data_IF_817622788903
#
_entry.id   IF_817622788903
#
_cell.length_a   1.000
_cell.length_b   1.000
_cell.length_c   1.000
_cell.angle_alpha   90.00
_cell.angle_beta   90.00
_cell.angle_gamma   90.00
#
_symmetry.space_group_name_H-M   'P 1'
#
loop_
_entity.id
_entity.type
_entity.pdbx_description
1 polymer ?
#
# COMPACT_ATOMS: atom_id res chain seq x y z
N UNK A 1 -7.47 34.28 19.19
CA UNK A 1 -7.33 32.78 18.24
C UNK A 1 -5.46 32.47 18.38
N UNK A 2 -5.13 31.39 18.75
CA UNK A 2 -3.76 31.44 18.77
C UNK A 2 -3.77 29.90 17.72
N UNK A 3 -2.90 30.29 16.66
CA UNK A 3 -2.26 29.55 15.74
C UNK A 3 -1.38 28.17 16.69
N UNK A 4 -1.68 26.89 16.65
CA UNK A 4 -0.72 26.17 16.91
C UNK A 4 -0.01 25.72 15.35
N UNK A 5 1.55 26.12 15.50
CA UNK A 5 1.84 26.43 14.26
C UNK A 5 3.10 25.48 13.92
N UNK A 6 3.42 24.18 14.96
CA UNK A 6 4.10 23.39 14.78
C UNK A 6 3.56 22.31 15.96
N UNK A 7 3.41 20.83 16.01
CA UNK A 7 2.93 19.87 16.82
C UNK A 7 4.57 19.49 17.05
N UNK A 8 5.14 19.14 17.27
CA UNK A 8 6.22 18.52 18.11
C UNK A 8 6.14 17.08 18.73
N UNK A 9 6.24 16.21 17.80
CA UNK A 9 5.77 14.92 18.73
C UNK A 9 7.27 14.49 19.51
N UNK A 10 7.42 14.46 20.51
CA UNK A 10 8.71 14.02 21.34
C UNK A 10 8.04 12.40 21.44
N UNK A 11 9.12 12.00 20.67
CA UNK A 11 8.90 10.06 20.84
C UNK A 11 9.39 9.83 22.40
N UNK A 12 9.06 9.83 23.30
CA UNK A 12 9.19 9.05 24.72
C UNK A 12 8.44 7.46 24.36
N UNK A 13 9.33 7.02 23.88
CA UNK A 13 9.60 5.33 24.30
C UNK A 13 9.33 4.87 25.61
N UNK A 14 8.10 5.23 26.74
CA UNK A 14 7.95 4.32 28.22
C UNK A 14 7.66 2.83 27.26
N UNK A 15 8.34 2.23 28.08
CA UNK A 15 8.62 0.37 28.12
C UNK A 15 7.30 -0.21 28.35
N UNK A 16 6.72 -0.53 27.47
CA UNK A 16 6.24 -1.56 27.18
C UNK A 16 6.89 -2.76 26.21
N UNK A 17 7.09 -3.98 26.81
CA UNK A 17 7.78 -4.23 25.98
C UNK A 17 7.14 -5.96 24.76
N UNK A 18 5.67 -5.47 24.73
CA UNK A 18 4.78 -6.38 23.84
C UNK A 18 4.09 -6.05 22.90
N UNK A 19 4.38 -4.37 22.64
CA UNK A 19 4.29 -3.40 21.55
C UNK A 19 5.00 -3.31 20.69
N UNK A 20 5.31 -3.84 19.66
CA UNK A 20 6.10 -3.21 18.43
C UNK A 20 5.27 -1.81 17.67
N UNK A 21 5.77 -0.86 18.09
CA UNK A 21 5.59 0.59 17.98
C UNK A 21 6.41 1.02 16.36
N UNK A 22 5.52 0.20 14.81
CA UNK A 22 6.22 0.76 13.50
C UNK A 22 6.12 2.30 13.69
N UNK A 23 7.32 3.00 14.05
CA UNK A 23 7.04 4.57 14.00
C UNK A 23 6.61 4.73 12.71
N UNK A 24 5.56 5.42 12.05
CA UNK A 24 4.96 5.48 11.03
C UNK A 24 6.01 7.21 10.82
N UNK A 25 6.48 7.18 10.04
CA UNK A 25 7.40 8.37 9.47
C UNK A 25 6.60 9.71 9.18
N UNK A 26 5.79 10.26 9.83
CA UNK A 26 4.93 11.35 10.02
C UNK A 26 5.72 12.61 9.30
N UNK A 27 5.51 13.08 7.68
CA UNK A 27 6.27 13.95 7.65
C UNK A 27 5.75 15.53 7.59
N UNK A 28 5.91 16.73 7.62
CA UNK A 28 5.38 17.72 6.92
C UNK A 28 4.14 18.09 5.87
N UNK A 29 2.88 18.59 5.97
CA UNK A 29 1.82 18.60 5.05
C UNK A 29 1.11 16.81 5.03
N UNK A 30 1.30 16.14 5.98
CA UNK A 30 0.77 14.78 6.14
C UNK A 30 -0.34 14.69 6.78
N UNK A 31 -1.86 14.10 5.99
CA UNK A 31 -2.84 14.46 6.80
C UNK A 31 -2.70 13.82 8.10
N UNK A 32 -3.62 14.11 9.25
CA UNK A 32 -3.36 12.80 10.54
C UNK A 32 -4.71 12.92 10.82
N UNK A 33 -5.31 11.59 11.34
CA UNK A 33 -6.02 11.24 12.34
C UNK A 33 -5.89 11.53 13.64
N UNK A 34 -6.72 12.53 14.10
CA UNK A 34 -6.93 11.97 15.61
C UNK A 34 -7.85 11.39 16.79
N UNK A 35 -7.18 10.52 17.34
CA UNK A 35 -8.07 9.23 17.83
C UNK A 35 -7.93 9.89 19.40
N UNK A 36 -8.69 9.51 20.63
CA UNK A 36 -8.80 9.47 21.86
C UNK A 36 -9.26 8.33 22.29
N UNK A 37 -7.50 7.25 23.49
CA UNK A 37 -8.64 6.38 23.84
C UNK A 37 -9.45 6.31 25.13
N UNK A 38 -9.64 5.49 25.64
CA UNK A 38 -10.43 5.41 26.91
C UNK A 38 -9.59 5.81 28.10
N UNK A 39 -8.43 5.89 28.11
CA UNK A 39 -7.55 6.40 29.27
C UNK A 39 -7.06 7.41 28.99
N UNK A 40 -7.55 8.28 27.97
CA UNK A 40 -7.28 10.11 27.70
C UNK A 40 -6.19 10.23 27.00
N UNK A 41 -5.76 8.94 26.63
CA UNK A 41 -4.36 9.51 25.69
C UNK A 41 -4.79 9.77 24.03
N UNK A 42 -3.81 10.92 23.70
CA UNK A 42 -4.40 11.57 22.39
C UNK A 42 -3.62 10.52 21.16
N UNK A 43 -4.14 9.86 20.51
CA UNK A 43 -3.11 9.08 19.24
C UNK A 43 -3.42 9.99 17.95
N UNK A 44 -2.20 9.78 17.49
CA UNK A 44 -1.94 10.39 16.04
C UNK A 44 -1.80 9.54 15.08
N UNK A 45 -2.51 9.16 13.78
CA UNK A 45 -2.60 8.85 12.92
C UNK A 45 -2.36 8.97 11.10
N UNK A 46 -1.53 8.53 11.12
CA UNK A 46 -1.17 9.36 9.60
C UNK A 46 -2.61 8.58 8.55
N UNK A 47 -3.12 9.64 8.57
CA UNK A 47 -4.78 9.63 7.27
C UNK A 47 -4.09 8.69 5.90
N UNK A 48 -5.04 7.42 6.39
CA UNK A 48 -4.60 6.52 4.75
C UNK A 48 -6.24 6.70 4.06
N UNK A 49 -7.02 7.28 2.88
CA UNK A 49 -7.95 7.14 2.06
C UNK A 49 -8.37 5.73 2.07
N UNK A 50 -7.22 5.15 1.23
CA UNK A 50 -7.47 3.33 0.83
C UNK A 50 -7.03 2.43 2.27
N UNK A 51 -7.02 3.23 3.43
CA UNK A 51 -6.23 2.20 4.38
C UNK A 51 -7.95 2.24 4.84
N UNK A 52 -8.76 2.98 5.02
CA UNK A 52 -10.58 2.76 5.57
C UNK A 52 -11.34 1.55 4.49
N UNK A 53 -10.61 1.93 3.42
CA UNK A 53 -10.79 0.42 2.42
C UNK A 53 -10.23 -0.89 2.62
N UNK A 54 -9.45 -0.89 3.78
CA UNK A 54 -8.53 -2.54 4.02
C UNK A 54 -9.64 -3.35 4.10
N UNK A 55 -10.71 -3.78 4.34
CA UNK A 55 -11.71 -4.59 4.54
C UNK A 55 -12.05 -4.81 3.06
N UNK A 56 -12.59 -3.89 2.31
CA UNK A 56 -12.44 -4.08 0.84
C UNK A 56 -12.22 -4.18 0.08
N UNK A 57 -10.67 -3.64 0.05
CA UNK A 57 -9.54 -3.93 -0.70
C UNK A 57 -8.92 -5.58 -0.49
N UNK A 58 -8.86 -5.93 0.15
CA UNK A 58 -9.17 -7.71 1.08
C UNK A 58 -10.17 -8.48 -0.25
N UNK A 59 -11.40 -8.05 -0.04
CA UNK A 59 -12.48 -8.56 -0.92
C UNK A 59 -11.97 -8.59 -2.09
N UNK A 60 -11.64 -7.63 -2.65
CA UNK A 60 -11.68 -7.16 -4.16
C UNK A 60 -10.21 -7.63 -5.02
N UNK A 61 -8.95 -7.70 -3.58
CA UNK A 61 -7.88 -8.67 -3.77
C UNK A 61 -7.99 -10.06 -4.37
N UNK A 62 -9.10 -10.70 -2.95
CA UNK A 62 -9.13 -12.24 -3.39
C UNK A 62 -9.79 -12.59 -4.45
N UNK A 63 -11.33 -12.04 -5.08
CA UNK A 63 -11.55 -12.02 -5.98
C UNK A 63 -10.96 -12.00 -7.91
N UNK A 64 -9.58 -11.24 -7.27
CA UNK A 64 -8.90 -10.41 -8.57
C UNK A 64 -7.93 -11.84 -8.57
N UNK A 65 -7.45 -12.38 -7.30
CA UNK A 65 -6.52 -13.44 -7.33
C UNK A 65 -6.90 -14.73 -7.77
N UNK A 66 -8.35 -15.06 -7.31
CA UNK A 66 -9.37 -16.32 -7.93
C UNK A 66 -9.29 -16.25 -9.53
N UNK A 67 -9.59 -15.06 -9.97
CA UNK A 67 -9.74 -15.22 -11.18
C UNK A 67 -8.60 -14.83 -12.00
N UNK A 68 -7.08 -14.06 -11.64
CA UNK A 68 -5.90 -14.28 -12.43
C UNK A 68 -5.27 -15.17 -11.74
N UNK A 69 -5.67 -15.94 -10.79
CA UNK A 69 -4.15 -17.29 -10.65
C UNK A 69 -3.28 -16.71 -10.07
N UNK A 70 -2.81 -15.37 -9.79
CA UNK A 70 -1.63 -14.73 -9.31
C UNK A 70 -1.91 -14.21 -8.02
N UNK A 71 -0.99 -13.69 -7.39
CA UNK A 71 -0.71 -13.50 -6.02
C UNK A 71 -1.01 -11.64 -6.14
N UNK A 72 -1.87 -11.04 -5.11
CA UNK A 72 -2.48 -9.75 -5.06
C UNK A 72 -1.49 -9.20 -4.24
N UNK A 73 -1.49 -8.15 -4.00
CA UNK A 73 -1.18 -7.19 -3.18
C UNK A 73 -1.85 -5.59 -3.07
N UNK A 74 -2.14 -5.37 -2.18
CA UNK A 74 -2.60 -3.63 -2.29
C UNK A 74 -1.71 -3.03 -1.42
N UNK A 75 -1.71 -1.45 -1.40
CA UNK A 75 -0.45 -0.91 -0.41
C UNK A 75 -1.02 0.50 -0.49
N UNK A 76 -1.06 0.98 0.21
CA UNK A 76 -1.27 2.17 0.32
C UNK A 76 0.18 3.16 0.39
N UNK A 77 0.12 4.47 0.49
CA UNK A 77 1.65 4.81 -0.03
C UNK A 77 2.72 4.23 1.05
N UNK A 78 2.46 3.91 2.25
CA UNK A 78 3.57 3.57 3.05
C UNK A 78 3.53 2.24 3.17
N UNK A 79 2.59 1.51 3.19
CA UNK A 79 1.86 0.24 3.85
C UNK A 79 1.66 -1.17 2.90
N UNK A 80 1.57 -2.13 2.95
CA UNK A 80 0.89 -3.05 2.57
C UNK A 80 -0.82 -2.95 3.39
N UNK A 81 -1.72 -3.37 2.87
CA UNK A 81 -2.67 -3.33 3.39
C UNK A 81 -3.65 -4.01 2.85
N UNK A 82 -3.34 -5.17 2.17
CA UNK A 82 -3.83 -6.26 1.59
C UNK A 82 -2.99 -7.21 0.70
N UNK A 83 -3.47 -8.91 0.90
CA UNK A 83 -2.98 -9.89 0.00
C UNK A 83 -3.94 -10.67 0.16
N UNK A 84 -3.64 -11.11 -1.32
CA UNK A 84 -4.17 -12.35 -1.73
C UNK A 84 -3.75 -13.27 -2.04
N UNK A 85 -3.57 -15.49 -1.78
CA UNK A 85 -3.04 -16.01 -3.22
C UNK A 85 -1.87 -16.06 -2.29
N UNK A 86 -0.87 -15.52 -0.84
CA UNK A 86 0.14 -15.69 -0.19
C UNK A 86 -0.82 -15.46 1.44
N UNK A 87 0.62 -15.96 1.99
CA UNK A 87 0.14 -16.21 3.95
C UNK A 87 0.06 -14.59 4.16
N UNK A 88 -0.80 -13.93 4.91
CA UNK A 88 -1.10 -12.38 5.09
C UNK A 88 -0.03 -12.35 6.08
N UNK A 89 0.88 -12.90 6.66
CA UNK A 89 1.73 -12.48 7.72
C UNK A 89 3.11 -12.27 7.07
N UNK A 90 3.01 -12.51 5.81
CA UNK A 90 4.52 -12.01 5.33
C UNK A 90 4.81 -11.08 4.82
N UNK A 91 3.59 -10.28 3.78
CA UNK A 91 3.45 -9.25 3.22
C UNK A 91 2.63 -8.24 3.91
N UNK A 92 1.78 -8.42 4.97
CA UNK A 92 0.32 -7.27 5.08
C UNK A 92 1.52 -6.23 6.40
N UNK A 93 0.89 -5.23 6.23
CA UNK A 93 1.66 -4.63 7.13
C UNK A 93 3.19 -4.20 6.89
N UNK A 94 3.74 -4.70 5.97
CA UNK A 94 5.12 -4.06 5.79
C UNK A 94 5.20 -2.74 4.90
N UNK A 95 6.24 -2.32 5.43
CA UNK A 95 6.68 -0.94 4.12
C UNK A 95 6.78 -1.19 3.13
N UNK A 96 6.41 -0.29 1.94
CA UNK A 96 6.37 -0.41 0.28
C UNK A 96 7.88 -0.30 0.54
N UNK A 97 8.81 -0.63 -0.55
CA UNK A 97 9.77 -0.38 -1.04
C UNK A 97 10.30 1.17 -2.14
N UNK A 98 11.20 1.77 -1.75
CA UNK A 98 11.63 2.92 -2.42
C UNK A 98 10.98 3.00 -3.97
N UNK A 99 11.47 1.59 -4.43
CA UNK A 99 11.58 1.33 -5.58
C UNK A 99 9.40 1.22 -6.08
N UNK A 100 8.88 1.12 -4.99
CA UNK A 100 7.53 0.82 -5.19
C UNK A 100 6.86 2.52 -5.49
N UNK A 101 7.52 3.63 -4.07
CA UNK A 101 7.24 4.71 -3.91
C UNK A 101 7.44 5.83 -5.44
N UNK A 102 8.82 5.25 -6.06
CA UNK A 102 9.11 6.13 -6.78
C UNK A 102 8.19 5.48 -8.09
N UNK A 103 7.55 4.02 -8.60
CA UNK A 103 7.16 4.23 -9.57
C UNK A 103 5.34 4.73 -9.04
N UNK A 104 4.66 4.51 -7.87
CA UNK A 104 3.94 5.61 -7.62
C UNK A 104 3.75 6.92 -8.71
N UNK A 105 4.70 7.35 -7.89
CA UNK A 105 5.03 8.83 -8.15
C UNK A 105 5.00 9.79 -10.00
N UNK A 106 5.07 8.22 -10.60
CA UNK A 106 5.33 7.79 -12.17
C UNK A 106 3.78 8.08 -12.66
N UNK A 107 2.76 7.84 -11.77
CA UNK A 107 1.54 7.67 -12.10
C UNK A 107 1.04 6.50 -13.25
N UNK A 108 2.30 5.54 -14.09
CA UNK A 108 2.13 4.95 -14.98
C UNK A 108 1.92 3.54 -14.78
N UNK A 109 1.58 2.40 -14.86
CA UNK A 109 1.34 1.05 -14.37
C UNK A 109 3.09 0.34 -15.13
N UNK A 110 3.81 -0.35 -14.20
CA UNK A 110 4.90 -0.89 -14.59
C UNK A 110 3.90 -2.48 -14.86
N UNK A 111 4.85 -2.80 -16.03
CA UNK A 111 5.10 -4.46 -16.20
C UNK A 111 5.96 -5.00 -16.59
N UNK A 112 6.27 -6.18 -15.94
CA UNK A 112 7.55 -6.61 -16.01
C UNK A 112 7.96 -7.57 -17.42
N UNK A 113 8.79 -6.94 -18.00
CA UNK A 113 9.45 -7.18 -19.34
C UNK A 113 10.37 -8.76 -19.44
N UNK A 114 10.20 -9.50 -20.62
CA UNK A 114 11.02 -10.92 -20.85
C UNK A 114 12.53 -9.95 -20.92
N UNK A 115 13.64 -10.55 -19.93
CA UNK A 115 14.95 -10.69 -19.56
C UNK A 115 15.24 -9.10 -18.68
N UNK A 116 14.04 -8.80 -18.16
CA UNK A 116 14.29 -7.43 -17.28
C UNK A 116 15.42 -7.63 -16.16
N UNK A 117 16.49 -7.01 -15.88
CA UNK A 117 17.36 -7.28 -14.97
C UNK A 117 16.94 -6.62 -13.38
N UNK A 118 16.34 -5.30 -13.98
CA UNK A 118 16.02 -4.71 -12.74
C UNK A 118 13.99 -4.85 -12.23
N UNK A 119 14.16 -5.95 -11.59
CA UNK A 119 12.69 -6.34 -11.56
C UNK A 119 11.95 -5.34 -9.99
N UNK A 120 11.10 -5.13 -10.41
CA UNK A 120 10.45 -4.02 -9.50
C UNK A 120 9.90 -4.64 -8.11
N UNK A 121 11.10 -4.87 -6.72
CA UNK A 121 10.89 -5.41 -5.49
C UNK A 121 9.64 -4.36 -4.51
N UNK A 122 8.64 -4.67 -4.17
CA UNK A 122 7.20 -3.29 -3.94
C UNK A 122 8.03 -3.11 -2.60
N UNK A 123 8.09 -4.67 -2.04
CA UNK A 123 7.91 -4.52 -0.73
C UNK A 123 9.78 -4.60 0.56
N UNK A 124 9.91 -3.84 1.24
CA UNK A 124 10.65 -3.81 1.94
C UNK A 124 11.35 -4.81 2.51
N UNK A 125 12.71 -5.79 2.02
CA UNK A 125 12.93 -6.97 3.12
C UNK A 125 12.10 -8.39 2.66
N UNK A 126 11.47 -7.90 1.27
CA UNK A 126 11.05 -9.16 0.91
C UNK A 126 10.95 -9.55 -0.46
N UNK A 127 11.66 -10.54 -0.78
CA UNK A 127 12.07 -11.32 -2.04
C UNK A 127 11.10 -11.47 -2.67
N UNK A 128 10.38 -10.32 -3.27
CA UNK A 128 9.10 -11.06 -4.14
C UNK A 128 8.88 -9.70 -4.85
N UNK A 129 8.46 -9.77 -6.50
CA UNK A 129 8.70 -8.88 -7.35
C UNK A 129 7.29 -9.04 -8.30
N UNK A 130 6.93 -7.32 -8.01
CA UNK A 130 5.79 -7.54 -9.14
C UNK A 130 5.52 -7.85 -10.16
N UNK A 131 5.18 -8.63 -11.25
CA UNK A 131 4.99 -8.62 -12.36
C UNK A 131 4.08 -7.97 -13.17
N UNK A 132 2.59 -7.05 -12.97
CA UNK A 132 2.47 -5.83 -12.65
C UNK A 132 1.74 -5.41 -11.69
N UNK A 133 1.97 -3.67 -11.51
CA UNK A 133 1.49 -2.83 -10.59
C UNK A 133 1.08 -1.67 -11.44
N UNK A 134 -0.02 -0.86 -10.52
CA UNK A 134 -0.53 0.27 -11.18
C UNK A 134 -0.94 1.07 -10.06
N UNK A 135 -0.40 2.20 -9.83
CA UNK A 135 -0.83 3.56 -8.95
C UNK A 135 -1.95 3.45 -8.56
N UNK A 136 -2.94 3.56 -7.35
CA UNK A 136 -4.25 3.52 -7.39
C UNK A 136 -4.38 5.01 -6.97
N UNK A 137 -5.14 6.46 -7.85
CA UNK A 137 -4.89 7.70 -8.13
C UNK A 137 -6.54 8.06 -7.52
N UNK A 138 -6.88 8.95 -6.75
CA UNK A 138 -8.31 9.59 -6.39
C UNK A 138 -7.99 11.21 -5.88
N UNK A 139 -9.31 11.54 -6.81
CA UNK A 139 -9.34 13.51 -6.97
C UNK A 139 -8.05 13.88 -7.19
N UNK A 140 -7.00 12.81 -8.16
CA UNK A 140 -5.53 13.67 -8.85
C UNK A 140 -4.79 13.45 -7.99
N UNK A 141 -4.74 12.71 -6.66
CA UNK A 141 -3.76 12.18 -5.78
C UNK A 141 -3.31 10.48 -5.61
N UNK A 142 -2.02 10.23 -5.47
CA UNK A 142 -1.79 9.12 -5.68
C UNK A 142 -2.14 8.23 -3.96
N UNK A 143 -3.02 8.05 -3.76
CA UNK A 143 -3.01 6.84 -2.75
C UNK A 143 -2.64 5.70 -2.39
N UNK A 144 -2.06 4.94 -3.36
CA UNK A 144 -1.40 3.44 -3.32
C UNK A 144 -1.37 3.08 -4.77
N UNK A 145 -1.15 1.49 -4.47
CA UNK A 145 -1.02 0.84 -5.69
C UNK A 145 -1.75 -0.41 -5.42
N UNK A 146 -1.95 -1.13 -6.32
CA UNK A 146 -2.28 -2.89 -6.55
C UNK A 146 -1.60 -3.09 -7.92
N UNK A 147 -1.27 -5.16 -7.08
CA UNK A 147 -0.28 -5.31 -8.14
C UNK A 147 -0.44 -6.93 -8.64
N UNK A 148 -0.01 -7.61 -9.35
CA UNK A 148 -0.07 -8.73 -9.30
C UNK A 148 1.42 -9.27 -9.34
N UNK A 149 1.63 -10.02 -7.95
CA UNK A 149 3.29 -10.28 -8.08
C UNK A 149 3.66 -11.77 -8.85
N UNK A 150 4.95 -11.71 -9.76
CA UNK A 150 5.29 -13.07 -10.04
C UNK A 150 5.59 -14.30 -9.30
N UNK A 151 5.43 -14.97 -9.95
CA UNK A 151 5.49 -16.35 -9.40
C UNK A 151 6.49 -17.06 -9.84
N UNK A 152 7.07 -18.40 -9.21
CA UNK A 152 8.19 -19.20 -9.58
C UNK A 152 8.06 -19.48 -10.56
N UNK A 153 8.58 -19.53 -11.93
CA UNK A 153 8.52 -20.28 -13.36
C UNK A 153 6.74 -19.54 -13.87
N UNK A 154 6.10 -18.74 -13.63
CA UNK A 154 5.15 -18.26 -14.38
C UNK A 154 5.51 -17.25 -15.76
N UNK A 155 4.71 -17.49 -16.60
CA UNK A 155 4.77 -16.93 -17.47
C UNK A 155 4.65 -15.03 -17.72
N UNK A 156 5.08 -14.17 -18.67
CA UNK A 156 5.19 -12.74 -18.63
C UNK A 156 3.74 -12.86 -18.58
N UNK A 157 3.91 -11.03 -17.79
CA UNK A 157 2.33 -11.07 -17.92
C UNK A 157 1.57 -10.75 -19.38
N UNK A 158 0.57 -10.80 -19.59
CA UNK A 158 -0.45 -10.52 -20.72
C UNK A 158 -1.15 -9.50 -20.76
N UNK A 159 -1.68 -9.00 -22.30
CA UNK A 159 -2.51 -7.85 -22.04
C UNK A 159 -3.70 -8.00 -21.19
N UNK A 160 -4.19 -9.01 -21.04
CA UNK A 160 -5.03 -9.21 -20.35
C UNK A 160 -5.01 -8.82 -18.64
N UNK A 161 -3.79 -8.94 -18.36
CA UNK A 161 -3.38 -8.71 -16.70
C UNK A 161 -3.44 -7.56 -16.61
N UNK A 162 -2.53 -7.02 -17.52
CA UNK A 162 -2.09 -5.60 -17.49
C UNK A 162 -3.60 -4.53 -17.18
N UNK A 163 -4.30 -4.74 -17.89
CA UNK A 163 -5.80 -4.45 -18.12
C UNK A 163 -6.37 -4.53 -16.47
N UNK A 164 -6.22 -5.71 -16.50
CA UNK A 164 -7.27 -6.20 -14.63
C UNK A 164 -6.50 -5.02 -14.20
N UNK A 165 -5.54 -5.23 -13.48
CA UNK A 165 -4.33 -4.52 -12.32
C UNK A 165 -4.72 -3.09 -13.17
N UNK A 166 -5.31 -2.29 -14.20
CA UNK A 166 -5.43 -0.97 -14.65
C UNK A 166 -6.44 -0.72 -14.37
N UNK A 167 -7.45 -1.68 -14.39
CA UNK A 167 -8.92 -1.63 -14.10
C UNK A 167 -9.24 -1.37 -12.56
N UNK A 168 -8.88 -2.39 -12.16
CA UNK A 168 -8.60 -2.79 -10.80
C UNK A 168 -8.20 -1.30 -9.66
N UNK A 169 -6.77 -0.03 -10.21
CA UNK A 169 -6.32 0.91 -9.59
C UNK A 169 -7.08 1.51 -10.07
N UNK A 170 -8.12 1.94 -10.82
CA UNK A 170 -8.94 2.79 -11.22
C UNK A 170 -10.18 2.84 -10.40
N UNK A 171 -10.79 1.60 -10.39
CA UNK A 171 -12.05 1.47 -9.82
C UNK A 171 -11.52 1.66 -8.19
N UNK A 172 -10.40 0.98 -7.29
CA UNK A 172 -10.08 1.15 -6.33
C UNK A 172 -10.37 2.98 -5.76
N UNK A 173 -9.25 3.65 -6.70
CA UNK A 173 -9.42 4.91 -6.53
C UNK A 173 -10.59 5.96 -6.65
N UNK A 174 -11.40 5.62 -7.54
CA UNK A 174 -13.22 6.16 -7.70
C UNK A 174 -14.35 5.49 -6.25
N UNK A 175 -14.12 4.51 -5.92
CA UNK A 175 -14.66 3.90 -4.25
C UNK A 175 -13.52 5.34 -3.35
N UNK A 176 -12.79 5.53 -3.39
CA UNK A 176 -12.26 6.43 -2.60
C UNK A 176 -12.94 8.09 -2.44
N UNK A 177 -13.13 8.43 -3.68
CA UNK A 177 -14.15 9.67 -4.22
C UNK A 177 -15.25 9.59 -3.72
N UNK A 178 -15.93 8.41 -3.22
CA UNK A 178 -17.30 8.97 -2.71
C UNK A 178 -17.38 8.99 -1.33
#
# INVERSE_FOLDING_TARGET
MGHISHVTIVQEAKQHPDKVFHANVISDGDPLEIYTDNDGEVIFKKYSPIGELGAFASQYAEVLQKTAGRAVVVCDRDHVIAVAGLPKKELLERRVSPSLEDLMETRHPYAMTEGETARLQPVEGVDRYAAVAAPIVASGDVCGSIMFLAGEGESPVGDAEIKLITVAAGFLGKQMEE
#
